data_IF_354814806324
#
_entry.id   IF_354814806324
#
_cell.length_a   1.000
_cell.length_b   1.000
_cell.length_c   1.000
_cell.angle_alpha   90.00
_cell.angle_beta   90.00
_cell.angle_gamma   90.00
#
_symmetry.space_group_name_H-M   'P 1'
#
loop_
_entity.id
_entity.type
_entity.pdbx_description
1 polymer ?
#
# COMPACT_ATOMS: atom_id res chain seq x y z
N UNK A 1 4.60 -10.00 11.99
CA UNK A 1 3.69 -9.48 10.31
C UNK A 1 2.70 -11.13 10.21
N UNK A 2 1.51 -11.73 10.41
CA UNK A 2 0.43 -12.60 9.65
C UNK A 2 0.19 -12.53 8.76
N UNK A 3 0.19 -13.16 7.72
CA UNK A 3 -0.17 -12.88 6.34
C UNK A 3 -2.09 -13.38 6.43
N UNK A 4 -2.37 -13.01 5.22
CA UNK A 4 -4.09 -13.33 5.40
C UNK A 4 -4.10 -13.92 4.03
N UNK A 5 -3.45 -13.71 3.34
CA UNK A 5 -3.95 -14.63 1.54
C UNK A 5 -2.12 -14.70 1.27
N UNK A 6 -2.28 -15.61 0.83
CA UNK A 6 -1.48 -16.56 -0.67
C UNK A 6 -1.84 -15.43 -1.71
N UNK A 7 -1.44 -14.91 -2.58
CA UNK A 7 -1.58 -14.33 -4.04
C UNK A 7 -0.88 -15.16 -5.07
N UNK A 8 -1.58 -15.62 -5.69
CA UNK A 8 -1.12 -16.04 -7.58
C UNK A 8 -1.56 -14.62 -8.22
N UNK A 9 -0.56 -13.83 -9.02
CA UNK A 9 -1.14 -13.22 -10.48
C UNK A 9 0.07 -13.78 -11.78
N UNK A 10 -1.10 -13.59 -12.25
CA UNK A 10 -0.35 -13.88 -14.02
C UNK A 10 0.20 -12.63 -14.50
N UNK A 11 1.08 -12.44 -15.38
CA UNK A 11 1.78 -11.95 -16.89
C UNK A 11 0.76 -11.01 -17.20
N UNK A 12 0.94 -9.78 -16.89
CA UNK A 12 -0.16 -8.86 -17.44
C UNK A 12 -1.02 -8.82 -19.01
N UNK A 13 -1.47 -8.44 -19.08
CA UNK A 13 -2.37 -8.47 -20.91
C UNK A 13 -3.02 -6.52 -20.52
N UNK A 14 -1.86 -6.16 -21.25
CA UNK A 14 -2.20 -4.95 -21.76
C UNK A 14 -2.03 -3.76 -20.17
N UNK A 15 -2.83 -3.34 -19.86
CA UNK A 15 -3.50 -2.95 -18.22
C UNK A 15 -4.12 -3.90 -17.66
N UNK A 16 -3.98 -4.79 -17.71
CA UNK A 16 -4.85 -5.67 -16.65
C UNK A 16 -3.68 -6.88 -16.49
N UNK A 17 -4.50 -7.29 -14.59
CA UNK A 17 -3.71 -8.60 -14.42
C UNK A 17 -4.44 -9.09 -13.45
N UNK A 18 -4.71 -10.72 -14.19
CA UNK A 18 -5.39 -11.54 -13.33
C UNK A 18 -4.39 -11.63 -11.85
N UNK A 19 -5.73 -12.13 -10.81
CA UNK A 19 -5.21 -12.37 -9.50
C UNK A 19 -5.78 -13.73 -8.97
N UNK A 20 -4.98 -14.55 -8.10
CA UNK A 20 -5.82 -15.43 -7.10
C UNK A 20 -5.28 -15.39 -6.20
N UNK A 21 -5.99 -14.89 -5.23
CA UNK A 21 -6.64 -15.10 -3.39
C UNK A 21 -7.01 -16.25 -2.98
N UNK A 22 -5.96 -16.86 -2.18
CA UNK A 22 -6.52 -18.31 -1.20
C UNK A 22 -6.25 -17.70 0.24
N UNK A 23 -7.28 -17.89 0.80
CA UNK A 23 -7.28 -17.58 2.83
C UNK A 23 -6.18 -18.52 3.04
N UNK A 24 -5.37 -18.18 4.10
CA UNK A 24 -4.51 -18.55 5.25
C UNK A 24 -5.30 -18.59 6.37
N UNK A 25 -6.61 -18.12 6.24
CA UNK A 25 -7.17 -18.47 7.84
C UNK A 25 -8.04 -19.02 7.87
N UNK A 26 -8.44 -19.72 8.23
CA UNK A 26 -9.37 -20.90 9.37
C UNK A 26 -11.01 -20.70 9.17
N UNK A 27 -11.35 -19.49 8.95
CA UNK A 27 -12.35 -19.44 8.17
C UNK A 27 -12.82 -18.28 7.38
N UNK A 28 -13.99 -18.83 7.01
CA UNK A 28 -14.62 -18.70 5.66
C UNK A 28 -14.53 -16.45 5.50
N UNK A 29 -13.44 -16.31 4.56
CA UNK A 29 -13.01 -14.57 4.49
C UNK A 29 -14.45 -14.55 3.38
N UNK A 30 -15.25 -13.37 3.79
CA UNK A 30 -15.74 -12.89 2.58
C UNK A 30 -14.59 -11.80 2.17
N UNK A 31 -14.45 -12.08 0.61
CA UNK A 31 -12.96 -11.09 0.02
C UNK A 31 -13.87 -10.29 -0.32
N UNK A 32 -13.16 -8.77 -0.03
CA UNK A 32 -13.22 -7.45 0.03
C UNK A 32 -13.76 -7.09 -1.57
N UNK A 33 -14.45 -6.59 -1.80
CA UNK A 33 -15.45 -6.30 -3.31
C UNK A 33 -14.89 -4.77 -3.84
N UNK A 34 -14.37 -4.49 -3.36
CA UNK A 34 -13.57 -2.81 -3.56
C UNK A 34 -12.54 -2.50 -4.07
N UNK A 35 -12.10 -1.96 -5.19
CA UNK A 35 -10.89 -1.81 -6.52
C UNK A 35 -9.80 -0.75 -5.46
N UNK A 36 -10.01 -0.48 -4.15
CA UNK A 36 -8.63 -0.27 -3.06
C UNK A 36 -8.36 -1.56 -2.91
N UNK A 37 -8.76 -2.79 -3.08
CA UNK A 37 -8.35 -4.14 -2.62
C UNK A 37 -7.19 -4.48 -4.17
N UNK A 38 -7.29 -4.09 -4.76
CA UNK A 38 -6.80 -4.19 -6.65
C UNK A 38 -5.47 -3.12 -5.90
N UNK A 39 -5.26 -1.86 -6.08
CA UNK A 39 -4.46 -1.64 -5.40
C UNK A 39 -3.21 -1.51 -4.70
N UNK A 40 -3.59 -1.91 -3.41
CA UNK A 40 -3.41 -3.04 -1.92
C UNK A 40 -2.66 -4.05 -2.94
N UNK A 41 -3.06 -4.65 -2.92
CA UNK A 41 -1.77 -6.21 -3.91
C UNK A 41 -1.23 -5.65 -5.26
N UNK A 42 -1.29 -4.48 -6.06
CA UNK A 42 -0.93 -3.80 -7.07
C UNK A 42 0.74 -3.50 -6.24
N UNK A 43 0.31 -2.61 -5.07
CA UNK A 43 1.43 -1.78 -4.30
C UNK A 43 2.43 -2.73 -3.50
N UNK A 44 1.53 -4.07 -2.73
CA UNK A 44 2.32 -4.95 -2.02
C UNK A 44 3.43 -6.11 -3.14
N UNK A 45 2.50 -6.06 -4.27
CA UNK A 45 3.37 -7.07 -5.58
C UNK A 45 4.79 -6.34 -5.18
N UNK A 46 4.74 -5.20 -5.49
CA UNK A 46 6.24 -4.43 -5.78
C UNK A 46 7.14 -4.36 -4.71
N UNK A 47 6.33 -4.10 -3.76
CA UNK A 47 7.16 -4.18 -2.28
C UNK A 47 7.82 -5.26 -1.78
N UNK A 48 7.11 -6.10 -2.10
CA UNK A 48 7.33 -7.93 -1.89
C UNK A 48 8.59 -8.48 -3.40
N UNK A 49 9.12 -7.54 -4.17
CA UNK A 49 10.39 -7.10 -4.80
C UNK A 49 9.79 -7.88 -6.44
N UNK A 50 8.25 -8.09 -6.45
CA UNK A 50 8.17 -8.59 -7.81
C UNK A 50 7.74 -7.19 -8.90
N UNK A 51 8.78 -7.70 -9.65
CA UNK A 51 9.29 -6.58 -10.75
C UNK A 51 10.06 -5.63 -10.19
N UNK A 52 10.26 -5.48 -9.50
CA UNK A 52 11.13 -3.69 -8.55
C UNK A 52 11.72 -3.23 -9.68
N UNK A 53 12.73 -4.07 -10.19
CA UNK A 53 13.59 -3.61 -11.76
C UNK A 53 12.56 -3.05 -12.87
N UNK A 54 11.76 -3.64 -13.24
CA UNK A 54 10.49 -3.39 -14.16
C UNK A 54 9.60 -2.24 -14.16
N UNK A 55 9.40 -2.38 -12.99
CA UNK A 55 8.25 -0.81 -12.44
C UNK A 55 9.04 0.57 -13.17
N UNK A 56 7.87 1.07 -13.96
CA UNK A 56 7.74 2.77 -14.28
C UNK A 56 8.39 3.39 -12.81
N UNK A 57 9.53 4.27 -13.12
CA UNK A 57 9.70 4.71 -11.62
C UNK A 57 8.60 5.83 -11.17
N UNK A 58 7.82 6.37 -11.88
CA UNK A 58 6.98 7.52 -11.59
C UNK A 58 5.91 6.69 -10.46
N UNK A 59 5.41 5.06 -11.19
CA UNK A 59 4.66 4.70 -11.03
C UNK A 59 5.10 4.07 -9.15
N UNK A 60 5.84 3.54 -9.07
CA UNK A 60 6.79 3.80 -7.99
C UNK A 60 6.68 4.75 -6.96
N UNK A 61 7.34 5.71 -7.04
CA UNK A 61 7.01 7.31 -6.48
C UNK A 61 5.60 7.19 -5.79
N UNK A 62 4.87 6.67 -6.76
CA UNK A 62 2.92 7.23 -6.53
C UNK A 62 2.44 6.13 -5.65
N UNK A 63 3.19 4.84 -5.60
CA UNK A 63 2.94 3.98 -4.49
C UNK A 63 3.36 3.57 -3.46
N UNK A 64 4.87 4.70 -3.31
CA UNK A 64 5.66 5.34 -2.08
C UNK A 64 4.57 6.01 -1.52
N UNK A 65 3.90 7.48 -1.97
CA UNK A 65 2.84 7.71 -1.48
C UNK A 65 1.56 7.17 -1.41
N UNK A 66 1.18 6.22 -2.22
CA UNK A 66 -0.35 5.31 -1.53
C UNK A 66 -0.04 4.55 -0.39
N UNK A 67 1.61 4.21 0.22
CA UNK A 67 1.67 3.48 1.21
C UNK A 67 1.73 4.68 2.18
N UNK A 68 2.31 5.93 1.89
CA UNK A 68 1.74 6.59 2.91
C UNK A 68 0.25 6.93 3.37
N UNK A 69 -0.40 7.04 2.25
CA UNK A 69 -2.00 7.16 2.62
C UNK A 69 -2.22 6.67 3.49
N UNK A 70 -1.77 5.27 3.40
CA UNK A 70 -2.93 4.14 3.83
C UNK A 70 -2.39 3.90 5.22
N UNK A 71 -1.01 3.46 5.40
CA UNK A 71 -0.38 3.37 6.64
C UNK A 71 -0.07 4.38 7.43
N UNK A 72 -0.11 5.49 6.87
CA UNK A 72 0.39 6.28 8.07
C UNK A 72 2.01 7.31 6.92
N UNK A 73 1.90 8.59 6.68
CA UNK A 73 3.50 8.98 6.31
C UNK A 73 3.95 9.26 7.77
N UNK A 74 5.60 8.14 7.93
CA UNK A 74 6.09 8.95 8.93
C UNK A 74 7.12 10.51 8.16
N UNK A 75 6.79 11.01 9.94
CA UNK A 75 7.61 12.30 10.11
C UNK A 75 8.64 12.25 10.81
N UNK A 76 10.04 12.78 10.29
CA UNK A 76 11.10 12.23 11.33
C UNK A 76 11.58 13.60 12.30
N UNK A 77 11.92 13.06 13.36
CA UNK A 77 12.15 13.99 14.61
C UNK A 77 14.16 13.75 15.73
N UNK A 78 14.30 14.71 16.02
CA UNK A 78 15.34 14.74 16.57
C UNK A 78 14.96 13.90 17.93
N UNK A 79 15.57 13.68 19.10
CA UNK A 79 15.26 13.09 20.01
C UNK A 79 14.43 13.59 21.12
N UNK A 80 14.48 15.23 21.10
CA UNK A 80 13.75 16.04 21.84
C UNK A 80 12.24 16.48 20.85
N UNK A 81 11.85 15.65 19.76
CA UNK A 81 10.74 15.38 18.85
C UNK A 81 10.32 16.69 17.86
N UNK A 82 11.49 17.54 17.51
CA UNK A 82 11.72 18.53 16.97
C UNK A 82 11.34 17.87 15.56
N UNK A 83 11.35 18.84 14.74
CA UNK A 83 11.22 18.25 13.35
C UNK A 83 12.22 17.94 12.32
N UNK A 84 13.02 17.28 11.62
CA UNK A 84 13.56 16.99 10.67
C UNK A 84 13.27 17.16 9.16
N UNK A 85 13.93 17.20 8.55
CA UNK A 85 13.89 17.88 7.02
C UNK A 85 13.40 16.26 6.28
N UNK A 86 12.99 16.34 5.83
CA UNK A 86 12.69 14.38 4.91
C UNK A 86 13.84 14.24 3.66
N UNK A 87 14.29 15.11 3.59
CA UNK A 87 15.88 14.76 2.37
C UNK A 87 16.63 15.08 3.22
N UNK A 88 17.21 15.79 3.79
CA UNK A 88 18.97 16.27 4.73
C UNK A 88 18.98 15.49 6.45
N UNK A 89 17.19 15.02 7.43
CA UNK A 89 17.44 14.65 8.36
C UNK A 89 17.65 16.27 9.26
N UNK A 90 18.32 17.03 8.58
CA UNK A 90 18.72 18.51 9.51
C UNK A 90 17.28 18.93 10.08
N UNK A 91 17.36 19.45 11.61
CA UNK A 91 16.84 20.20 11.89
C UNK A 91 16.03 21.35 11.86
N UNK A 92 14.89 21.40 11.17
CA UNK A 92 13.86 22.61 10.49
C UNK A 92 14.16 23.74 11.20
N UNK A 93 14.00 24.98 10.66
CA UNK A 93 14.39 26.23 10.97
C UNK A 93 13.23 27.27 10.97
N UNK A 94 12.58 27.55 11.60
CA UNK A 94 13.00 27.74 13.07
C UNK A 94 12.29 26.15 14.03
N UNK A 95 12.94 25.56 15.29
CA UNK A 95 12.58 24.14 15.62
C UNK A 95 11.50 24.47 15.16
N UNK A 96 10.58 23.30 15.59
CA UNK A 96 9.06 22.91 15.37
C UNK A 96 8.96 22.05 16.50
N UNK A 97 8.02 21.26 17.01
CA UNK A 97 7.52 20.28 18.15
C UNK A 97 6.63 19.59 16.83
N UNK A 98 6.99 18.11 16.43
CA UNK A 98 6.04 17.33 15.51
C UNK A 98 4.72 17.60 16.46
N UNK A 99 4.79 17.37 17.73
CA UNK A 99 3.34 16.89 17.78
C UNK A 99 2.12 18.34 17.89
N UNK A 100 3.06 19.69 18.34
CA UNK A 100 2.39 21.12 18.10
C UNK A 100 1.86 20.76 16.44
N UNK A 101 2.61 20.50 15.77
CA UNK A 101 2.71 21.00 14.36
C UNK A 101 1.69 20.11 13.97
N UNK A 102 1.76 18.74 14.01
CA UNK A 102 0.73 18.21 13.63
C UNK A 102 -0.42 17.21 15.11
N UNK A 103 -1.04 18.25 15.47
CA UNK A 103 -1.74 18.11 16.49
C UNK A 103 -3.00 17.97 15.73
N UNK A 104 -3.64 16.68 16.55
CA UNK A 104 -4.38 15.56 16.47
C UNK A 104 -4.81 14.71 14.68
N UNK A 105 -3.17 15.18 14.17
CA UNK A 105 -3.14 14.21 13.39
C UNK A 105 -2.33 13.32 12.84
N UNK A 106 -1.40 12.96 14.17
CA UNK A 106 -0.98 11.51 14.86
C UNK A 106 -1.35 10.33 14.81
N UNK A 107 -0.77 9.61 14.79
CA UNK A 107 -1.27 8.41 15.04
C UNK A 107 -0.37 7.67 16.77
N UNK A 108 -0.91 6.96 17.33
CA UNK A 108 0.03 6.39 18.54
C UNK A 108 1.38 5.93 17.58
N UNK A 109 1.62 5.65 16.39
CA UNK A 109 2.37 4.63 16.01
C UNK A 109 4.05 5.54 16.02
N UNK A 110 5.48 5.22 16.64
CA UNK A 110 6.07 5.76 16.66
C UNK A 110 7.72 4.38 16.43
N UNK A 111 8.80 5.61 16.49
CA UNK A 111 9.36 4.33 15.73
C UNK A 111 11.35 4.75 15.80
N UNK A 112 12.08 3.77 15.34
CA UNK A 112 13.28 4.52 15.10
C UNK A 112 13.69 3.89 13.71
N UNK A 113 14.18 4.32 12.58
CA UNK A 113 14.84 3.94 12.11
C UNK A 113 16.15 4.44 11.00
N UNK A 114 16.87 4.36 10.84
CA UNK A 114 18.72 4.34 10.02
C UNK A 114 19.06 5.85 11.41
N UNK A 115 18.74 5.05 12.44
CA UNK A 115 19.35 6.37 13.76
C UNK A 115 18.51 7.04 13.83
N UNK A 116 17.09 7.69 13.44
CA UNK A 116 16.39 8.51 13.54
C UNK A 116 15.05 8.46 14.22
N UNK A 117 14.93 9.16 15.38
CA UNK A 117 13.07 8.83 15.63
C UNK A 117 11.90 9.52 14.63
N UNK A 118 10.90 8.67 14.60
CA UNK A 118 9.85 9.24 13.95
C UNK A 118 8.69 8.97 14.65
N UNK A 119 8.00 9.36 14.14
CA UNK A 119 6.24 9.80 14.29
C UNK A 119 5.82 9.50 13.31
N UNK A 120 4.38 8.74 13.58
CA UNK A 120 3.05 8.01 12.08
C UNK A 120 1.73 9.36 11.93
N UNK A 121 2.12 9.83 10.96
CA UNK A 121 0.46 10.60 11.12
C UNK A 121 -0.49 9.50 10.68
N UNK A 122 -1.70 9.83 10.77
CA UNK A 122 -3.11 9.03 10.54
C UNK A 122 -2.81 8.91 9.23
N UNK A 123 -3.32 7.64 9.07
CA UNK A 123 -3.51 7.49 7.65
C UNK A 123 -4.74 8.30 7.19
N UNK A 124 -4.92 8.43 5.14
CA UNK A 124 -5.57 9.39 4.94
C UNK A 124 -6.37 8.39 3.93
N UNK A 125 -7.91 8.34 4.22
CA UNK A 125 -8.41 7.36 3.57
C UNK A 125 -8.83 7.68 2.28
N UNK A 126 -9.73 8.81 2.57
CA UNK A 126 -9.85 10.15 1.34
C UNK A 126 -9.02 9.97 0.53
N UNK A 127 -8.28 10.54 0.81
CA UNK A 127 -6.65 10.61 -0.48
C UNK A 127 -6.70 9.02 -0.68
N UNK A 128 -6.58 7.95 -0.46
CA UNK A 128 -5.80 6.93 -0.20
C UNK A 128 -7.02 6.39 -1.54
N UNK A 129 -8.49 6.79 -1.42
CA UNK A 129 -9.61 6.22 -2.22
C UNK A 129 -9.88 7.20 -3.15
N UNK A 130 -9.33 8.51 -3.40
CA UNK A 130 -9.52 9.09 -4.55
C UNK A 130 -7.97 8.91 -5.54
N UNK A 131 -7.42 8.50 -4.90
CA UNK A 131 -6.17 7.55 -5.59
C UNK A 131 -6.50 6.42 -6.26
N UNK A 132 -7.31 5.84 -5.46
CA UNK A 132 -7.26 4.57 -6.40
C UNK A 132 -8.12 4.57 -7.47
N UNK A 133 -9.19 5.34 -7.33
CA UNK A 133 -10.44 5.72 -8.24
C UNK A 133 -8.90 6.33 -9.67
N UNK A 134 -8.43 7.24 -9.69
CA UNK A 134 -7.28 7.59 -10.37
C UNK A 134 -6.32 6.37 -11.06
N UNK A 135 -5.92 5.09 -10.43
CA UNK A 135 -5.10 4.37 -10.58
C UNK A 135 -6.17 2.83 -11.41
N UNK A 136 -7.04 2.61 -10.79
CA UNK A 136 -7.73 1.61 -11.01
C UNK A 136 -9.20 1.56 -11.86
N UNK A 137 -8.46 1.36 -13.45
CA UNK A 137 -9.86 1.56 -13.93
C UNK A 137 -10.88 0.71 -13.58
N UNK A 138 -10.96 -0.82 -13.57
CA UNK A 138 -12.03 -1.19 -13.28
C UNK A 138 -11.60 -2.66 -12.02
N UNK A 139 -12.28 -3.46 -11.38
CA UNK A 139 -12.00 -4.53 -10.47
C UNK A 139 -12.99 -5.49 -10.71
N UNK A 140 -13.38 -6.70 -10.51
CA UNK A 140 -14.04 -7.91 -10.75
C UNK A 140 -13.58 -8.33 -9.57
N UNK A 141 -14.34 -9.11 -8.94
CA UNK A 141 -13.85 -10.58 -8.17
C UNK A 141 -15.38 -11.38 -7.80
N UNK A 142 -14.69 -13.01 -8.21
CA UNK A 142 -14.85 -14.15 -8.57
C UNK A 142 -15.13 -15.36 -7.48
N UNK A 143 -15.46 -14.97 -6.16
CA UNK A 143 -15.54 -15.85 -5.15
C UNK A 143 -16.11 -17.42 -5.14
N UNK A 144 -15.13 -18.42 -4.83
CA UNK A 144 -15.83 -19.82 -4.58
C UNK A 144 -17.02 -19.61 -3.33
N UNK A 145 -17.92 -20.58 -3.80
CA UNK A 145 -18.98 -20.71 -2.78
C UNK A 145 -18.65 -21.33 -1.56
N UNK A 146 -17.14 -21.53 -1.36
CA UNK A 146 -16.40 -22.24 0.15
C UNK A 146 -16.32 -21.09 0.81
N UNK A 147 -15.85 -19.76 0.27
CA UNK A 147 -15.25 -18.54 0.70
C UNK A 147 -13.79 -18.81 1.06
N UNK A 148 -13.12 -19.26 0.19
CA UNK A 148 -11.47 -20.19 0.72
C UNK A 148 -10.75 -19.79 -0.62
N UNK A 149 -11.15 -19.21 -1.94
CA UNK A 149 -10.68 -19.06 -3.01
C UNK A 149 -11.13 -17.50 -3.49
N UNK A 150 -10.38 -16.79 -4.32
CA UNK A 150 -11.40 -15.79 -5.04
C UNK A 150 -10.37 -15.71 -6.51
N UNK A 151 -10.62 -15.50 -7.45
CA UNK A 151 -9.84 -14.81 -8.85
C UNK A 151 -10.64 -13.33 -9.22
N UNK A 152 -9.25 -12.51 -9.30
CA UNK A 152 -9.68 -11.25 -9.26
C UNK A 152 -9.43 -10.68 -10.60
N UNK A 153 -9.99 -9.87 -11.48
CA UNK A 153 -9.33 -8.97 -12.40
C UNK A 153 -8.82 -7.66 -11.84
N UNK A 154 -8.01 -7.09 -12.18
CA UNK A 154 -7.52 -5.61 -11.83
C UNK A 154 -7.28 -4.98 -13.19
N UNK A 155 -8.08 -4.22 -13.21
CA UNK A 155 -7.49 -3.31 -14.46
C UNK A 155 -7.31 -1.89 -13.88
N UNK A 156 -5.78 -1.40 -14.52
CA UNK A 156 -5.75 -0.40 -14.41
C UNK A 156 -5.74 0.45 -15.72
N UNK A 157 -5.60 1.75 -15.29
CA UNK A 157 -5.69 3.32 -15.73
C UNK A 157 -4.72 3.47 -16.76
N UNK A 158 -3.41 2.85 -16.60
CA UNK A 158 -2.19 3.48 -17.40
C UNK A 158 -1.28 2.24 -17.63
N UNK A 159 -0.79 1.24 -18.30
CA UNK A 159 0.16 0.39 -18.36
C UNK A 159 1.61 0.71 -17.24
N UNK A 160 1.67 1.67 -16.77
CA UNK A 160 2.95 1.48 -16.02
C UNK A 160 2.53 1.37 -14.64
N UNK A 161 1.23 1.53 -14.13
CA UNK A 161 0.79 0.87 -12.87
C UNK A 161 0.69 -0.27 -12.65
N UNK A 162 1.30 -1.39 -13.87
CA UNK A 162 1.24 -2.81 -13.82
C UNK A 162 2.51 -3.68 -14.43
N UNK A 163 3.54 -2.73 -14.64
CA UNK A 163 4.46 -2.93 -15.66
C UNK A 163 5.46 -4.11 -14.99
N UNK A 164 5.78 -3.95 -13.61
CA UNK A 164 5.85 -5.04 -12.57
C UNK A 164 5.36 -6.38 -12.79
N UNK A 165 4.37 -6.66 -13.48
CA UNK A 165 3.45 -7.54 -13.87
C UNK A 165 3.74 -8.33 -14.64
N UNK A 166 4.84 -8.13 -15.64
CA UNK A 166 5.23 -8.83 -16.41
C UNK A 166 5.41 -9.75 -16.86
N UNK A 167 5.22 -11.07 -15.64
CA UNK A 167 5.55 -12.01 -15.16
C UNK A 167 5.15 -12.49 -13.86
N UNK A 168 4.50 -13.71 -13.91
CA UNK A 168 3.60 -14.63 -13.36
C UNK A 168 4.72 -14.35 -12.04
N UNK A 169 4.03 -13.85 -10.72
CA UNK A 169 4.54 -13.71 -8.83
C UNK A 169 3.63 -14.48 -8.17
N UNK A 170 4.23 -14.56 -6.96
CA UNK A 170 3.73 -15.68 -5.98
C UNK A 170 4.43 -14.76 -4.99
N UNK A 171 3.16 -14.09 -4.15
CA UNK A 171 3.39 -13.46 -2.58
C UNK A 171 2.28 -13.51 -1.75
N UNK A 172 2.61 -12.94 -0.50
CA UNK A 172 1.90 -13.39 0.86
C UNK A 172 1.76 -12.32 0.86
N UNK A 173 0.02 -11.91 1.56
CA UNK A 173 -0.24 -10.38 1.81
C UNK A 173 -0.93 -10.16 3.36
N UNK A 174 -0.88 -9.35 3.88
CA UNK A 174 -1.64 -8.55 4.86
C UNK A 174 -2.42 -7.86 4.85
N UNK A 175 -3.03 -7.36 3.31
CA UNK A 175 -4.10 -6.42 3.24
C UNK A 175 -5.05 -7.20 3.24
N UNK A 176 -6.33 -6.71 3.34
CA UNK A 176 -7.60 -7.40 3.10
C UNK A 176 -8.60 -6.39 2.26
N UNK A 177 -8.12 -5.13 1.45
CA UNK A 177 -9.04 -4.54 0.73
C UNK A 177 -9.93 -3.64 2.03
N UNK A 178 -9.98 -4.28 3.19
CA UNK A 178 -10.13 -2.84 3.84
C UNK A 178 -9.34 -1.32 4.58
N UNK A 179 -10.34 -0.30 4.15
CA UNK A 179 -9.52 0.92 5.02
C UNK A 179 -8.93 1.36 5.50
N UNK A 180 -7.74 1.84 6.50
CA UNK A 180 -7.70 2.06 7.89
C UNK A 180 -8.53 3.20 8.26
N UNK A 181 -9.20 2.95 9.46
CA UNK A 181 -10.15 3.48 10.14
C UNK A 181 -9.79 5.23 10.59
#
# INVERSE_FOLDING_TARGET
MTFIFDVMTWAREGTKVEVRLTSLVREPVRFYEGPEFGLQLLMDAWFHGCGAFTIDKSAAKEFEGCFELFLGKKVWTDEEGHLLDEATKEPLRPKVKAEEHYAGRLDSARGRWDGYDYLVLKPDRKAFLDRTDEVIASFLVTGDEAGERADLLIEATDPKYVSHMDESHHFQTTFTGHLPA
#
